data_IF_567014516959
#
_entry.id   IF_567014516959
#
_cell.length_a   1.000
_cell.length_b   1.000
_cell.length_c   1.000
_cell.angle_alpha   90.00
_cell.angle_beta   90.00
_cell.angle_gamma   90.00
#
_symmetry.space_group_name_H-M   'P 1'
#
loop_
_entity.id
_entity.type
_entity.pdbx_description
1 polymer ?
#
# COMPACT_ATOMS: atom_id res chain seq x y z
N UNK A 1 -13.14 -48.14 64.73
CA UNK A 1 -12.72 -46.84 63.78
C UNK A 1 -11.02 -46.71 63.62
N UNK A 2 -11.13 -46.44 61.95
CA UNK A 2 -9.62 -46.52 61.56
C UNK A 2 -10.02 -45.42 60.09
N UNK A 3 -9.23 -44.58 60.61
CA UNK A 3 -8.85 -43.36 59.26
C UNK A 3 -8.42 -43.73 57.96
N UNK A 4 -9.42 -43.40 57.14
CA UNK A 4 -8.92 -43.29 55.50
C UNK A 4 -7.87 -42.25 55.28
N UNK A 5 -6.80 -42.76 54.59
CA UNK A 5 -5.84 -41.96 54.53
C UNK A 5 -5.98 -41.47 53.19
N UNK A 6 -5.91 -40.21 52.45
CA UNK A 6 -6.17 -39.70 51.05
C UNK A 6 -4.75 -39.69 50.65
N UNK A 7 -4.89 -40.58 49.29
CA UNK A 7 -3.87 -41.44 48.37
C UNK A 7 -3.71 -40.06 47.96
N UNK A 8 -2.09 -39.38 47.94
CA UNK A 8 -1.45 -38.45 47.31
C UNK A 8 -1.53 -38.99 45.77
N UNK A 9 -2.17 -38.32 45.01
CA UNK A 9 -2.17 -38.80 43.52
C UNK A 9 -1.04 -37.95 42.67
N UNK A 10 0.18 -38.91 42.26
CA UNK A 10 0.52 -38.55 40.96
C UNK A 10 1.56 -37.55 40.98
N UNK A 11 2.89 -37.53 41.67
CA UNK A 11 3.58 -36.68 40.66
C UNK A 11 3.83 -37.25 39.70
N UNK A 12 4.54 -36.40 38.35
CA UNK A 12 4.95 -37.01 37.18
C UNK A 12 4.17 -36.64 36.06
N UNK A 13 4.02 -36.38 34.74
CA UNK A 13 4.26 -36.25 33.50
C UNK A 13 2.89 -35.49 33.35
N UNK A 14 3.26 -33.97 33.49
CA UNK A 14 2.07 -33.13 32.75
C UNK A 14 3.41 -32.67 31.75
N UNK A 15 3.20 -32.87 30.58
CA UNK A 15 3.64 -32.64 29.11
C UNK A 15 3.08 -31.33 29.06
N UNK A 16 4.12 -30.11 28.44
CA UNK A 16 3.57 -29.07 27.90
C UNK A 16 2.32 -28.72 27.53
N UNK A 17 1.32 -28.72 28.63
CA UNK A 17 -0.56 -27.97 28.51
C UNK A 17 0.05 -26.41 27.89
N UNK A 18 -0.38 -26.09 27.20
CA UNK A 18 0.07 -24.74 26.61
C UNK A 18 -0.43 -23.65 27.45
N UNK A 19 -1.48 -24.65 28.74
CA UNK A 19 -1.89 -23.35 29.68
C UNK A 19 -0.82 -23.03 30.92
N UNK A 20 0.17 -23.97 30.72
CA UNK A 20 1.64 -23.85 31.73
C UNK A 20 2.35 -22.92 31.14
N UNK A 21 2.44 -22.68 29.95
CA UNK A 21 3.47 -21.60 29.04
C UNK A 21 3.13 -20.31 29.56
N UNK A 22 2.09 -20.35 29.25
CA UNK A 22 0.74 -18.98 29.36
C UNK A 22 0.80 -18.42 30.86
N UNK A 23 0.09 -19.21 31.97
CA UNK A 23 0.66 -19.48 32.94
C UNK A 23 2.24 -18.82 33.83
N UNK A 24 3.32 -19.37 33.49
CA UNK A 24 4.41 -18.91 33.82
C UNK A 24 4.78 -17.28 33.14
N UNK A 25 4.40 -17.43 31.97
CA UNK A 25 4.48 -16.30 31.22
C UNK A 25 3.84 -15.25 31.88
N UNK A 26 2.59 -15.35 32.07
CA UNK A 26 2.03 -14.44 32.89
C UNK A 26 2.31 -13.83 34.56
N UNK A 27 3.05 -14.78 35.46
CA UNK A 27 3.41 -15.10 36.47
C UNK A 27 5.03 -14.10 36.99
N UNK A 28 5.66 -14.08 35.11
CA UNK A 28 6.95 -13.52 35.12
C UNK A 28 6.47 -12.53 34.61
N UNK A 29 5.00 -11.90 33.91
CA UNK A 29 4.66 -10.63 33.79
C UNK A 29 4.49 -9.43 34.85
N UNK A 30 3.61 -10.67 35.89
CA UNK A 30 3.42 -9.81 36.80
C UNK A 30 4.25 -9.41 38.02
N UNK A 31 5.25 -10.32 38.39
CA UNK A 31 6.35 -9.91 38.68
C UNK A 31 7.69 -9.29 38.47
N UNK A 32 7.50 -9.21 37.13
CA UNK A 32 8.56 -7.67 36.59
C UNK A 32 7.81 -6.58 36.70
N UNK A 33 6.43 -6.42 36.98
CA UNK A 33 5.28 -5.19 36.64
C UNK A 33 5.51 -5.30 38.29
N UNK A 34 5.74 -5.73 39.15
CA UNK A 34 5.99 -5.38 40.70
C UNK A 34 7.23 -4.96 41.21
N UNK A 35 8.17 -5.45 40.78
CA UNK A 35 9.68 -4.61 40.33
C UNK A 35 9.93 -3.67 39.78
N UNK A 36 9.03 -3.03 39.15
CA UNK A 36 9.05 -1.98 38.14
C UNK A 36 8.73 -0.49 38.94
N UNK A 37 7.22 -1.25 39.67
CA UNK A 37 6.36 -0.35 40.99
C UNK A 37 7.44 -0.09 41.88
N UNK A 38 8.24 -1.34 42.35
CA UNK A 38 9.36 -1.09 43.27
C UNK A 38 10.04 -0.11 43.29
N UNK A 39 10.59 -0.19 41.79
CA UNK A 39 12.33 0.45 41.49
C UNK A 39 11.43 1.80 41.56
N UNK A 40 10.01 1.88 41.02
CA UNK A 40 10.03 3.52 41.05
C UNK A 40 9.72 4.28 42.06
N UNK A 41 8.97 3.28 43.07
CA UNK A 41 9.17 4.21 44.53
C UNK A 41 10.14 4.08 45.14
N UNK A 42 11.33 3.38 44.77
CA UNK A 42 12.55 3.69 45.39
C UNK A 42 13.49 4.68 44.51
N UNK A 43 12.70 5.34 43.65
CA UNK A 43 13.45 6.40 42.83
C UNK A 43 12.90 7.93 43.25
N UNK A 44 12.48 8.24 44.66
CA UNK A 44 12.17 8.93 45.14
C UNK A 44 10.97 9.25 46.19
N UNK A 45 10.87 9.89 47.30
CA UNK A 45 12.10 11.39 47.57
C UNK A 45 12.69 11.19 48.10
N UNK A 46 14.33 11.64 47.83
CA UNK A 46 15.70 12.78 47.98
C UNK A 46 15.30 13.55 47.16
N UNK A 47 14.27 14.73 48.04
CA UNK A 47 14.39 16.11 47.38
C UNK A 47 15.03 16.68 48.94
N UNK A 48 15.97 17.06 49.00
CA UNK A 48 16.79 18.14 50.03
C UNK A 48 18.46 17.38 50.71
N UNK A 49 19.07 18.50 49.24
CA UNK A 49 20.73 18.43 49.82
C UNK A 49 21.25 19.07 48.38
N UNK A 50 21.05 20.40 48.46
CA UNK A 50 21.89 21.10 47.18
C UNK A 50 23.19 21.44 47.76
N UNK A 51 24.54 21.15 47.52
CA UNK A 51 25.51 21.96 47.68
C UNK A 51 25.92 23.15 46.67
N UNK A 52 25.93 24.61 47.62
CA UNK A 52 25.88 25.91 46.58
C UNK A 52 27.03 25.84 45.69
N UNK A 53 26.56 26.23 44.81
CA UNK A 53 27.95 26.89 43.89
C UNK A 53 28.83 27.64 44.58
N UNK A 54 29.75 27.74 45.16
CA UNK A 54 30.91 28.88 44.94
C UNK A 54 31.00 29.61 43.29
N UNK A 55 30.87 30.77 43.03
CA UNK A 55 31.22 31.64 42.50
C UNK A 55 32.74 31.57 41.97
N UNK A 56 32.91 31.86 40.33
CA UNK A 56 34.28 31.60 39.48
C UNK A 56 34.58 33.20 39.85
N UNK A 57 35.94 33.38 40.35
CA UNK A 57 36.86 34.49 40.46
C UNK A 57 37.71 33.97 39.21
N UNK A 58 37.85 34.86 38.18
CA UNK A 58 39.17 34.89 37.10
C UNK A 58 40.54 35.73 38.00
N UNK A 59 41.46 34.52 37.92
CA UNK A 59 43.03 35.50 37.05
C UNK A 59 44.17 34.81 36.87
N UNK A 60 44.52 34.34 36.25
CA UNK A 60 46.03 33.30 36.08
C UNK A 60 47.10 33.93 36.29
N UNK A 61 48.49 33.42 36.00
CA UNK A 61 48.83 32.19 35.28
C UNK A 61 50.08 31.45 35.93
N UNK A 62 50.29 30.30 35.84
CA UNK A 62 51.98 29.86 35.70
C UNK A 62 52.18 28.39 36.01
N UNK A 63 52.03 28.09 34.75
CA UNK A 63 53.46 26.88 34.41
C UNK A 63 53.24 25.28 35.26
N UNK A 64 52.68 24.61 34.18
CA UNK A 64 53.14 23.08 34.61
C UNK A 64 52.29 21.91 34.07
N UNK A 65 52.10 21.43 33.33
CA UNK A 65 52.25 20.23 32.71
C UNK A 65 51.01 19.33 33.09
N UNK A 66 50.04 18.95 32.25
CA UNK A 66 49.44 17.52 31.77
C UNK A 66 48.49 18.01 30.79
N UNK A 67 48.78 18.51 29.74
CA UNK A 67 47.38 18.84 28.57
C UNK A 67 47.08 17.25 27.80
N UNK A 68 45.63 17.33 28.55
CA UNK A 68 44.93 16.31 27.38
C UNK A 68 43.78 16.99 27.76
N UNK A 69 43.40 17.61 26.67
CA UNK A 69 42.28 18.41 26.10
C UNK A 69 41.50 17.16 25.67
N UNK A 70 40.53 17.20 25.56
CA UNK A 70 39.04 16.46 25.48
C UNK A 70 38.92 16.38 23.97
N UNK A 71 39.16 14.98 22.48
CA UNK A 71 38.44 14.95 21.57
C UNK A 71 37.35 15.80 20.77
N UNK A 72 36.97 16.76 20.43
CA UNK A 72 36.01 17.38 19.87
C UNK A 72 36.57 16.96 18.39
N UNK A 73 35.61 16.36 17.48
CA UNK A 73 35.07 16.44 16.26
C UNK A 73 36.03 16.29 15.35
N UNK A 74 36.52 15.77 14.99
CA UNK A 74 37.08 15.36 13.23
C UNK A 74 36.90 14.12 12.92
N UNK A 75 35.68 13.50 12.46
CA UNK A 75 35.89 12.47 11.99
C UNK A 75 35.51 12.94 10.04
N UNK A 76 36.23 11.87 9.59
CA UNK A 76 36.34 12.41 8.17
C UNK A 76 34.74 11.91 7.28
N UNK A 77 34.69 13.19 6.62
CA UNK A 77 33.44 12.92 5.85
C UNK A 77 33.42 11.35 4.78
N UNK A 78 32.00 10.40 4.88
CA UNK A 78 32.17 9.57 3.86
C UNK A 78 31.97 10.47 2.70
N UNK A 79 32.86 9.66 1.68
CA UNK A 79 32.44 10.23 0.14
C UNK A 79 31.58 9.98 -0.22
N UNK A 80 30.73 10.78 -0.40
CA UNK A 80 29.53 10.64 -1.33
C UNK A 80 29.92 9.80 -3.02
N UNK A 81 28.99 8.51 -3.10
CA UNK A 81 29.43 8.41 -4.38
C UNK A 81 28.92 8.65 -5.57
N UNK A 82 30.05 9.50 -6.84
CA UNK A 82 29.00 9.17 -8.01
C UNK A 82 28.23 9.54 -8.04
N UNK A 83 27.42 10.75 -8.43
CA UNK A 83 26.44 11.05 -9.72
C UNK A 83 27.31 10.29 -11.10
N UNK A 84 26.63 10.14 -11.21
CA UNK A 84 26.78 9.48 -12.72
C UNK A 84 24.82 8.83 -13.35
N UNK A 85 24.08 9.59 -13.86
CA UNK A 85 22.86 8.85 -14.74
C UNK A 85 23.90 8.22 -15.89
N UNK A 86 23.69 6.63 -15.56
CA UNK A 86 24.52 6.18 -16.82
C UNK A 86 23.26 6.02 -17.94
N UNK A 87 23.23 7.23 -18.76
CA UNK A 87 22.21 7.22 -19.85
C UNK A 87 22.71 6.21 -20.99
N UNK A 88 22.63 5.34 -21.11
CA UNK A 88 22.11 4.10 -21.84
C UNK A 88 20.97 4.33 -22.64
N UNK A 89 21.17 5.55 -23.59
CA UNK A 89 20.42 6.07 -24.69
C UNK A 89 20.88 5.06 -25.94
N UNK A 90 20.06 3.87 -26.91
CA UNK A 90 20.01 3.14 -27.93
C UNK A 90 19.78 4.26 -29.01
N UNK A 91 21.04 4.77 -29.79
CA UNK A 91 20.41 5.64 -30.91
C UNK A 91 19.71 4.30 -31.30
N UNK A 92 18.72 5.06 -32.37
CA UNK A 92 18.70 4.34 -34.04
C UNK A 92 19.25 5.18 -35.27
N UNK A 93 20.51 4.40 -35.79
CA UNK A 93 21.27 5.05 -36.85
C UNK A 93 20.70 5.41 -38.01
N UNK A 94 20.63 6.25 -38.34
CA UNK A 94 20.18 6.47 -39.84
C UNK A 94 20.58 6.08 -40.97
N UNK A 95 20.19 5.34 -42.08
CA UNK A 95 20.73 5.27 -43.09
C UNK A 95 19.14 5.37 -44.11
N UNK A 96 19.47 6.19 -45.15
CA UNK A 96 18.56 7.09 -46.33
C UNK A 96 17.80 5.78 -47.60
N UNK A 97 16.78 6.40 -48.18
CA UNK A 97 16.66 6.51 -48.97
C UNK A 97 15.44 6.85 -49.85
N UNK A 98 16.41 7.77 -50.60
CA UNK A 98 15.52 8.91 -51.42
C UNK A 98 15.12 8.14 -52.37
N UNK A 99 13.81 7.60 -53.02
CA UNK A 99 13.84 7.40 -54.70
C UNK A 99 12.24 7.79 -55.08
N UNK A 100 12.84 8.98 -55.60
CA UNK A 100 11.50 9.64 -56.87
C UNK A 100 10.33 8.62 -57.88
N UNK A 101 9.54 8.87 -57.75
CA UNK A 101 8.92 8.70 -58.58
C UNK A 101 7.38 7.96 -59.25
N UNK A 102 6.37 8.07 -59.70
CA UNK A 102 5.78 6.98 -60.60
C UNK A 102 3.95 7.20 -60.83
N UNK A 103 3.69 8.29 -61.07
CA UNK A 103 2.41 8.10 -61.70
C UNK A 103 2.78 7.94 -63.12
N UNK A 104 1.81 7.32 -63.86
CA UNK A 104 1.35 7.52 -65.02
C UNK A 104 -0.27 7.14 -64.88
N UNK A 105 -0.74 7.78 -66.42
CA UNK A 105 -2.09 7.87 -67.31
C UNK A 105 -3.33 7.19 -66.75
N UNK A 106 -4.44 8.13 -66.74
CA UNK A 106 -4.31 9.04 -68.50
C UNK A 106 -5.42 8.70 -69.17
N UNK A 107 -6.51 9.38 -69.73
CA UNK A 107 -7.59 9.71 -70.32
C UNK A 107 -8.95 9.69 -70.17
N UNK A 108 -9.65 10.69 -70.60
CA UNK A 108 -9.89 11.55 -70.90
C UNK A 108 -11.22 11.14 -72.17
N UNK A 109 -12.16 12.16 -72.41
CA UNK A 109 -12.68 13.56 -71.85
C UNK A 109 -13.69 13.82 -72.61
N UNK A 110 -14.14 14.95 -72.58
CA UNK A 110 -15.18 16.07 -73.65
C UNK A 110 -16.65 15.87 -73.11
N UNK A 111 -17.39 16.94 -73.08
CA UNK A 111 -18.89 17.62 -73.12
C UNK A 111 -18.91 18.62 -74.28
N UNK A 112 -20.25 18.84 -74.65
CA UNK A 112 -21.37 18.80 -74.32
C UNK A 112 -22.78 18.70 -75.88
N UNK A 113 -23.76 19.41 -76.12
CA UNK A 113 -24.53 18.73 -76.14
C UNK A 113 -25.50 18.77 -77.65
N UNK A 114 -27.17 19.28 -77.80
CA UNK A 114 -28.27 19.06 -77.03
C UNK A 114 -29.49 18.06 -77.59
N UNK A 115 -30.68 18.05 -76.92
CA UNK A 115 -32.04 18.07 -78.06
C UNK A 115 -33.01 17.71 -76.57
N UNK A 116 -33.69 18.79 -76.12
CA UNK A 116 -35.27 18.62 -75.22
C UNK A 116 -36.58 18.70 -76.44
N UNK A 117 -37.81 18.71 -76.38
CA UNK A 117 -38.17 17.64 -74.94
C UNK A 117 -39.82 16.82 -75.90
N UNK A 118 -40.88 16.56 -75.49
CA UNK A 118 -41.60 16.84 -74.09
C UNK A 118 -42.42 15.90 -73.64
N UNK A 119 -42.58 15.06 -72.10
CA UNK A 119 -43.71 14.83 -71.69
C UNK A 119 -44.73 14.25 -71.71
N UNK A 120 -46.29 13.85 -70.90
CA UNK A 120 -45.83 13.52 -69.24
C UNK A 120 -46.24 12.09 -68.70
N UNK A 121 -45.96 11.89 -67.39
CA UNK A 121 -47.43 11.61 -66.15
C UNK A 121 -46.43 10.60 -65.24
N UNK A 122 -47.26 10.77 -64.64
CA UNK A 122 -46.20 10.79 -62.42
C UNK A 122 -46.45 9.08 -62.19
N UNK A 123 -45.46 9.01 -61.39
CA UNK A 123 -45.02 8.40 -60.91
C UNK A 123 -44.14 8.20 -59.88
N UNK A 124 -44.26 8.59 -58.54
CA UNK A 124 -43.62 9.04 -57.49
C UNK A 124 -42.61 7.57 -56.53
N UNK A 125 -42.08 7.90 -57.07
CA UNK A 125 -40.34 6.83 -56.64
C UNK A 125 -40.28 6.72 -55.26
N UNK A 126 -40.37 5.84 -54.01
CA UNK A 126 -39.60 5.98 -52.55
C UNK A 126 -38.38 6.72 -52.79
N UNK A 127 -37.95 7.31 -51.52
CA UNK A 127 -36.70 7.88 -51.28
C UNK A 127 -35.90 6.63 -50.62
N UNK A 128 -34.70 6.58 -51.17
CA UNK A 128 -33.55 5.83 -50.32
C UNK A 128 -33.73 6.23 -48.68
N UNK A 129 -33.65 5.59 -48.14
CA UNK A 129 -33.28 5.17 -46.66
C UNK A 129 -31.95 5.03 -46.06
N UNK A 130 -31.16 5.97 -46.02
CA UNK A 130 -29.81 6.03 -45.29
C UNK A 130 -30.03 6.06 -44.15
N UNK A 131 -29.62 4.80 -43.54
CA UNK A 131 -29.49 4.18 -42.75
C UNK A 131 -28.46 4.44 -41.66
N UNK A 132 -28.19 5.18 -40.71
CA UNK A 132 -27.05 5.89 -39.93
C UNK A 132 -26.24 4.76 -39.56
N UNK A 133 -24.82 4.86 -39.89
CA UNK A 133 -23.81 4.63 -38.96
C UNK A 133 -24.37 3.60 -37.79
N UNK A 134 -23.94 3.01 -37.06
CA UNK A 134 -24.28 2.28 -35.72
C UNK A 134 -23.19 2.45 -35.36
N UNK A 135 -23.38 3.15 -33.45
CA UNK A 135 -22.78 3.62 -32.51
C UNK A 135 -21.98 2.67 -32.05
N UNK A 136 -20.28 2.84 -32.01
CA UNK A 136 -19.48 1.76 -31.11
C UNK A 136 -20.45 1.29 -30.22
N UNK A 137 -19.98 0.17 -29.69
CA UNK A 137 -20.67 -0.72 -29.00
C UNK A 137 -19.64 -0.48 -27.71
N UNK A 138 -19.96 -0.55 -26.31
CA UNK A 138 -19.23 0.07 -24.96
C UNK A 138 -18.10 -1.01 -24.90
N UNK A 139 -17.16 -0.83 -24.55
CA UNK A 139 -15.84 -1.66 -24.47
C UNK A 139 -15.95 -2.66 -22.86
N UNK A 140 -16.03 -3.73 -23.37
CA UNK A 140 -16.07 -5.11 -22.41
C UNK A 140 -15.73 -4.52 -21.05
N UNK A 141 -16.50 -5.02 -19.87
CA UNK A 141 -15.58 -4.71 -18.53
C UNK A 141 -14.52 -5.68 -18.54
N UNK A 142 -13.37 -5.10 -18.04
CA UNK A 142 -12.35 -5.60 -17.48
C UNK A 142 -12.77 -6.80 -16.93
N UNK A 143 -12.55 -8.23 -16.77
CA UNK A 143 -12.22 -9.01 -16.18
C UNK A 143 -11.12 -9.52 -15.49
N UNK A 144 -10.79 -9.51 -14.18
CA UNK A 144 -9.54 -9.58 -13.66
C UNK A 144 -10.10 -11.21 -12.77
N UNK A 145 -9.54 -11.95 -12.71
CA UNK A 145 -9.44 -13.14 -12.07
C UNK A 145 -9.26 -13.39 -10.67
N UNK A 146 -8.85 -11.93 -10.33
CA UNK A 146 -8.56 -11.50 -8.51
C UNK A 146 -10.14 -10.95 -8.28
N UNK A 147 -10.75 -11.73 -7.44
CA UNK A 147 -11.91 -10.65 -6.46
C UNK A 147 -11.68 -9.97 -5.11
N UNK A 148 -12.04 -8.91 -5.04
CA UNK A 148 -12.31 -8.55 -3.25
C UNK A 148 -13.12 -8.46 -3.37
N UNK A 149 -13.70 -8.53 -1.68
CA UNK A 149 -14.21 -7.89 -0.75
C UNK A 149 -13.92 -7.01 0.41
N UNK A 150 -14.55 -6.29 0.44
CA UNK A 150 -14.41 -4.82 1.52
C UNK A 150 -15.26 -5.60 2.87
N UNK A 151 -14.70 -5.21 4.25
CA UNK A 151 -15.19 -5.09 5.19
C UNK A 151 -14.43 -4.20 6.62
N UNK A 152 -15.26 -2.88 7.02
CA UNK A 152 -14.73 -2.53 8.13
C UNK A 152 -14.53 -4.28 9.18
N UNK A 153 -13.61 -4.32 9.82
CA UNK A 153 -13.18 -5.09 10.98
C UNK A 153 -13.88 -4.47 12.59
N UNK A 154 -12.79 -3.10 12.39
CA UNK A 154 -12.87 -2.45 13.79
C UNK A 154 -12.92 -0.71 13.81
N UNK A 155 -13.60 -0.30 14.37
CA UNK A 155 -13.75 1.02 14.52
C UNK A 155 -14.00 1.86 15.66
N UNK A 156 -13.51 3.13 15.60
CA UNK A 156 -13.08 4.23 16.90
C UNK A 156 -14.10 5.61 16.41
N UNK A 157 -15.61 5.46 16.72
CA UNK A 157 -15.89 7.14 16.80
C UNK A 157 -16.62 7.47 15.38
N UNK A 158 -16.17 6.51 14.29
CA UNK A 158 -16.01 7.04 13.30
C UNK A 158 -14.89 7.74 12.71
N UNK A 159 -14.13 8.20 13.16
CA UNK A 159 -12.83 9.25 13.16
C UNK A 159 -11.76 8.25 12.52
N UNK A 160 -11.71 6.43 13.16
CA UNK A 160 -10.76 5.48 12.87
C UNK A 160 -11.34 4.39 12.47
N UNK A 161 -10.59 3.47 11.42
CA UNK A 161 -10.76 1.99 11.36
C UNK A 161 -9.89 1.29 11.17
N UNK A 162 -10.01 0.34 11.39
CA UNK A 162 -9.16 -1.05 10.69
C UNK A 162 -10.36 -2.13 9.56
N UNK A 163 -9.78 -1.75 7.91
CA UNK A 163 -10.61 -2.15 7.29
C UNK A 163 -9.28 -3.57 6.41
N UNK A 164 -10.68 -4.49 5.65
CA UNK A 164 -9.99 -5.67 5.44
C UNK A 164 -10.58 -5.55 4.10
N UNK A 165 -9.64 -6.05 2.95
CA UNK A 165 -10.09 -6.11 1.63
C UNK A 165 -9.78 -7.79 1.53
N UNK A 166 -10.66 -8.53 1.46
CA UNK A 166 -10.36 -10.24 1.66
C UNK A 166 -10.26 -10.44 -0.15
N UNK A 167 -8.92 -11.08 -0.75
CA UNK A 167 -8.41 -11.37 -1.61
C UNK A 167 -8.78 -12.55 -2.18
N UNK A 168 -9.56 -12.46 -3.26
CA UNK A 168 -9.32 -14.17 -3.84
C UNK A 168 -8.99 -14.40 -4.97
N UNK A 169 -8.21 -14.95 -5.12
CA UNK A 169 -7.62 -15.88 -6.79
C UNK A 169 -8.37 -16.55 -7.22
N UNK A 170 -9.80 -16.54 -8.23
CA UNK A 170 -10.49 -17.62 -9.21
C UNK A 170 -9.70 -18.50 -9.76
N UNK A 171 -8.42 -17.90 -10.52
CA UNK A 171 -8.10 -18.67 -11.84
C UNK A 171 -7.11 -19.52 -11.40
N UNK A 172 -6.63 -20.74 -12.26
CA UNK A 172 -5.68 -21.90 -12.38
C UNK A 172 -4.69 -21.56 -11.61
N UNK A 173 -3.59 -20.68 -11.70
CA UNK A 173 -2.16 -20.24 -11.75
C UNK A 173 -2.40 -19.17 -10.28
N UNK A 174 -1.46 -19.49 -9.94
CA UNK A 174 -0.64 -17.89 -9.00
C UNK A 174 -0.52 -17.13 -9.42
N UNK A 175 -1.08 -16.08 -8.71
CA UNK A 175 -1.12 -14.19 -9.39
C UNK A 175 -0.73 -13.21 -8.63
N UNK A 176 0.01 -12.15 -8.81
CA UNK A 176 -0.11 -11.24 -8.21
C UNK A 176 -1.40 -10.36 -8.03
N UNK A 177 -1.26 -9.62 -7.31
CA UNK A 177 -2.42 -8.26 -6.96
C UNK A 177 -2.97 -7.44 -6.67
N UNK A 178 -2.96 -6.03 -6.89
CA UNK A 178 -3.11 -4.35 -6.40
C UNK A 178 -4.44 -4.27 -6.14
N UNK A 179 -4.57 -3.92 -4.71
CA UNK A 179 -5.57 -3.33 -4.38
C UNK A 179 -5.82 -1.91 -4.34
N UNK A 180 -6.38 -1.04 -5.09
CA UNK A 180 -6.61 0.91 -4.81
C UNK A 180 -8.08 1.19 -4.61
N UNK A 181 -7.94 1.98 -3.21
CA UNK A 181 -8.76 2.16 -2.58
C UNK A 181 -8.66 3.55 -2.41
N UNK A 182 -9.95 4.70 -2.00
CA UNK A 182 -10.24 5.51 -1.80
C UNK A 182 -11.16 5.79 -0.60
N UNK A 183 -10.36 5.87 0.83
CA UNK A 183 -10.65 6.45 1.77
C UNK A 183 -11.01 7.74 1.94
N UNK A 184 -12.30 7.79 3.02
CA UNK A 184 -12.78 9.09 3.56
C UNK A 184 -11.66 10.49 3.33
N UNK A 185 -12.28 11.44 2.76
CA UNK A 185 -11.21 13.10 2.44
C UNK A 185 -10.87 13.23 3.60
N UNK A 186 -9.42 13.67 3.67
CA UNK A 186 -8.70 13.90 4.87
C UNK A 186 -7.87 12.67 5.66
N UNK A 187 -8.56 11.41 5.50
CA UNK A 187 -7.69 10.32 5.96
C UNK A 187 -6.59 9.78 5.97
N UNK A 188 -5.95 9.75 7.07
CA UNK A 188 -4.46 9.50 7.18
C UNK A 188 -4.01 8.15 7.39
N UNK A 189 -3.48 7.37 6.40
CA UNK A 189 -2.93 6.05 6.59
C UNK A 189 -1.93 5.62 7.68
N UNK A 190 -2.06 4.74 8.82
CA UNK A 190 -1.35 4.60 9.99
C UNK A 190 -0.52 3.65 9.83
N UNK A 191 -1.15 2.34 8.72
CA UNK A 191 -0.33 1.08 8.80
C UNK A 191 -1.44 0.29 7.44
N UNK A 192 -0.20 -0.80 6.70
CA UNK A 192 -1.29 -1.22 6.23
C UNK A 192 -0.61 -3.27 5.92
N UNK A 193 -0.96 -4.11 6.42
CA UNK A 193 -0.65 -5.12 6.38
C UNK A 193 -1.00 -6.59 5.78
N UNK A 194 -0.85 -7.45 5.08
CA UNK A 194 -1.30 -8.77 4.53
C UNK A 194 -1.00 -9.54 6.16
N UNK A 195 -2.41 -10.49 6.05
CA UNK A 195 -1.87 -11.73 7.01
C UNK A 195 -1.82 -12.65 6.84
N UNK A 196 -0.73 -13.69 7.07
CA UNK A 196 -0.75 -14.85 6.42
C UNK A 196 0.12 -14.62 5.51
N UNK A 197 0.86 -13.74 4.85
CA UNK A 197 1.34 -13.75 3.60
C UNK A 197 2.99 -12.89 3.53
N UNK A 198 3.72 -12.98 3.02
CA UNK A 198 4.68 -12.06 2.77
C UNK A 198 4.32 -10.43 2.14
N UNK A 199 4.80 -9.91 2.94
CA UNK A 199 4.38 -8.49 2.76
C UNK A 199 4.54 -7.69 1.69
N UNK A 200 3.68 -6.97 1.09
CA UNK A 200 4.00 -6.15 -0.57
C UNK A 200 4.34 -4.50 0.00
N UNK A 201 4.36 -3.85 -0.89
CA UNK A 201 4.20 -1.99 -0.79
C UNK A 201 3.06 -1.22 -0.68
N UNK A 202 3.15 -0.29 0.24
CA UNK A 202 2.01 0.31 0.80
C UNK A 202 2.46 1.60 0.03
N UNK A 203 1.57 2.22 -0.65
CA UNK A 203 1.56 3.82 -1.11
C UNK A 203 0.11 4.80 -0.72
N UNK A 204 0.68 6.00 -0.28
CA UNK A 204 -0.65 6.95 -0.33
C UNK A 204 -0.35 7.81 -1.02
N UNK A 205 -1.01 8.51 -2.68
CA UNK A 205 -0.88 9.70 -3.03
C UNK A 205 -2.03 9.82 -4.04
N UNK A 206 -2.34 10.84 -3.66
CA UNK A 206 -3.83 11.57 -4.43
C UNK A 206 -5.18 11.48 -3.63
N UNK A 207 -4.85 11.08 -1.92
CA UNK A 207 -5.73 10.70 -2.20
C UNK A 207 -6.36 9.43 -2.23
N UNK A 208 -5.57 8.47 -2.72
CA UNK A 208 -5.75 6.75 -3.08
C UNK A 208 -4.46 6.33 -2.08
N UNK A 209 -5.17 5.55 -1.68
CA UNK A 209 -4.40 3.89 -0.82
C UNK A 209 -4.07 2.79 -2.15
N UNK A 210 -2.84 2.67 -2.75
CA UNK A 210 -2.66 1.21 -3.51
C UNK A 210 -1.67 0.55 -2.78
N UNK A 211 -2.28 -0.81 -2.62
CA UNK A 211 -1.06 -1.62 -1.84
C UNK A 211 -1.09 -2.85 -3.39
N UNK A 212 0.08 -2.96 -3.45
CA UNK A 212 0.76 -4.02 -4.59
C UNK A 212 1.78 -5.09 -4.05
N UNK A 213 1.03 -6.15 -4.11
CA UNK A 213 0.95 -7.67 -3.56
C UNK A 213 3.20 -8.02 -3.35
N UNK A 214 3.49 -8.56 -2.45
CA UNK A 214 5.19 -9.23 -2.73
C UNK A 214 4.99 -10.42 -2.76
N UNK A 215 3.96 -11.38 -3.41
CA UNK A 215 4.13 -12.47 -3.46
C UNK A 215 2.69 -12.90 -4.11
N UNK A 216 2.63 -14.09 -4.99
CA UNK A 216 1.55 -14.74 -5.68
C UNK A 216 0.27 -15.21 -4.77
N UNK A 217 -0.68 -15.20 -4.84
CA UNK A 217 -1.70 -15.75 -4.23
C UNK A 217 -2.01 -16.85 -5.31
N UNK A 218 -1.87 -18.07 -4.47
CA UNK A 218 -1.97 -19.38 -5.21
C UNK A 218 -3.71 -19.47 -5.77
N UNK A 219 -3.75 -20.30 -6.88
CA UNK A 219 -5.29 -20.94 -7.23
C UNK A 219 -6.07 -21.19 -5.78
N UNK A 220 -7.68 -20.49 -6.30
CA UNK A 220 -8.59 -20.54 -5.61
C UNK A 220 -8.13 -20.12 -3.99
N UNK A 221 -6.59 -19.57 -3.48
CA UNK A 221 -6.22 -19.19 -2.30
C UNK A 221 -7.31 -17.94 -2.11
N UNK A 222 -6.86 -17.15 -0.62
CA UNK A 222 -7.60 -16.07 -0.41
C UNK A 222 -6.60 -15.56 0.79
N UNK A 223 -6.51 -14.00 0.72
CA UNK A 223 -5.40 -13.48 1.43
C UNK A 223 -6.39 -12.09 1.73
N UNK A 224 -6.09 -11.99 3.01
CA UNK A 224 -6.78 -10.59 3.30
C UNK A 224 -5.64 -9.53 3.73
N UNK A 225 -6.20 -8.65 3.07
CA UNK A 225 -5.10 -7.07 3.19
C UNK A 225 -5.99 -6.60 4.00
N UNK A 226 -4.99 -5.91 5.07
CA UNK A 226 -5.81 -4.84 6.24
C UNK A 226 -5.09 -3.64 6.20
N UNK A 227 -5.92 -2.84 6.46
CA UNK A 227 -5.40 -1.45 6.72
C UNK A 227 -5.71 -0.27 8.06
N UNK A 228 -5.36 0.30 8.49
CA UNK A 228 -5.80 1.26 9.89
C UNK A 228 -5.92 2.36 9.28
N UNK A 229 -6.57 3.38 8.94
CA UNK A 229 -7.45 4.79 8.89
C UNK A 229 -7.30 5.55 9.61
N UNK A 230 -7.10 6.37 9.88
CA UNK A 230 -8.01 8.00 10.94
C UNK A 230 -7.76 9.03 10.37
N UNK A 231 -8.47 10.42 11.61
CA UNK A 231 -9.02 11.09 10.71
C UNK A 231 -9.76 11.17 9.63
N UNK A 232 -10.70 10.27 9.48
CA UNK A 232 -11.48 10.16 8.33
C UNK A 232 -12.92 11.05 8.48
N UNK A 233 -12.85 12.00 9.32
CA UNK A 233 -13.89 13.03 8.90
C UNK A 233 -15.93 12.31 9.14
N UNK A 234 -16.42 11.25 10.05
CA UNK A 234 -17.04 10.92 10.65
C UNK A 234 -17.39 9.71 9.63
N UNK A 235 -17.03 9.54 8.70
CA UNK A 235 -16.96 8.30 7.67
C UNK A 235 -16.16 6.92 8.08
N UNK A 236 -16.28 5.62 7.93
CA UNK A 236 -15.43 4.57 7.99
C UNK A 236 -16.08 3.69 6.59
N UNK A 237 -16.44 4.30 5.39
CA UNK A 237 -16.78 3.74 4.12
C UNK A 237 -15.74 4.68 2.96
N UNK A 238 -14.95 3.39 2.56
CA UNK A 238 -14.09 4.20 1.15
C UNK A 238 -15.14 4.49 -0.05
N UNK A 239 -14.88 5.34 -0.74
CA UNK A 239 -15.76 5.99 -1.93
C UNK A 239 -15.86 4.74 -3.24
N UNK A 240 -14.47 4.22 -2.99
CA UNK A 240 -14.01 3.57 -3.97
C UNK A 240 -13.33 2.19 -3.65
N UNK A 241 -12.80 1.26 -4.08
CA UNK A 241 -12.50 0.02 -3.75
C UNK A 241 -11.89 -1.06 -5.18
N UNK A 242 -11.18 -1.04 -5.50
CA UNK A 242 -10.93 -2.18 -6.69
C UNK A 242 -9.72 -2.76 -6.50
N UNK A 243 -9.35 -4.63 -7.01
CA UNK A 243 -8.53 -4.94 -7.24
C UNK A 243 -8.34 -5.40 -8.64
N UNK A 244 -7.16 -4.97 -9.16
CA UNK A 244 -6.40 -5.30 -10.39
C UNK A 244 -7.76 -4.59 -11.31
N UNK A 245 -8.09 -3.63 -10.55
CA UNK A 245 -9.48 -2.54 -11.56
C UNK A 245 -10.69 -2.63 -11.26
N UNK A 246 -10.74 -4.04 -11.25
CA UNK A 246 -12.33 -4.83 -10.67
C UNK A 246 -12.66 -4.36 -9.36
N UNK A 247 -14.09 -3.84 -8.85
CA UNK A 247 -14.58 -2.90 -8.14
C UNK A 247 -14.57 -4.21 -6.87
N UNK A 248 -14.29 -4.20 -5.67
CA UNK A 248 -14.66 -5.02 -4.55
C UNK A 248 -16.19 -4.85 -4.59
N UNK A 249 -16.37 -5.77 -4.29
CA UNK A 249 -17.88 -6.25 -3.29
C UNK A 249 -17.66 -5.55 -2.30
N UNK A 250 -18.77 -4.95 -1.66
CA UNK A 250 -18.76 -5.25 0.08
C UNK A 250 -18.82 -3.60 0.87
N UNK A 251 -18.79 -2.46 -0.14
CA UNK A 251 -19.00 -1.14 -0.01
C UNK A 251 -19.78 -0.68 0.53
#
# INVERSE_FOLDING_TARGET
MRRAQPRAHGAGALASSPWVVVATGVLVMVVLLIVALASYRSRGPAFEARPADPAPTYSLPGSGETDRAPVAANLPEPAVPGLTPRRTDPLPVELPVDVVGGDPSGGGGAVPPPVDPPSPDGGAAPAPTTTPPAAPAPPAPSSSPMTGRFSVLDSWNNQAFIGEVLLRNRDRVARPWTVRLVPPAGSRLVTSWVEGAPQGSSRMSGGVFTYTSGVNVAPGATVPLRFHFENTGGSIRPSRCTVDGVACSGL
#
